data_IF_462285195071
#
_entry.id   IF_462285195071
#
_cell.length_a   1.000
_cell.length_b   1.000
_cell.length_c   1.000
_cell.angle_alpha   90.00
_cell.angle_beta   90.00
_cell.angle_gamma   90.00
#
_symmetry.space_group_name_H-M   'P 1'
#
loop_
_entity.id
_entity.type
_entity.pdbx_description
1 polymer ?
#
# COMPACT_ATOMS: atom_id res chain seq x y z
N UNK A 1 -7.52 -18.97 36.46
CA UNK A 1 -8.16 -18.19 35.76
C UNK A 1 -7.85 -16.84 36.58
N UNK A 2 -7.62 -16.63 37.88
CA UNK A 2 -6.84 -14.80 38.22
C UNK A 2 -5.44 -14.90 37.66
N UNK A 3 -4.50 -15.46 37.42
CA UNK A 3 -3.43 -15.28 36.83
C UNK A 3 -3.36 -15.13 35.14
N UNK A 4 -4.30 -15.64 34.72
CA UNK A 4 -4.69 -15.63 33.39
C UNK A 4 -5.31 -13.79 32.69
N UNK A 5 -6.33 -14.03 33.50
CA UNK A 5 -7.10 -12.61 33.96
C UNK A 5 -6.31 -10.66 33.94
N UNK A 6 -5.06 -11.27 35.00
CA UNK A 6 -4.42 -10.34 35.25
C UNK A 6 -3.70 -10.26 33.80
N UNK A 7 -2.74 -11.35 33.53
CA UNK A 7 -1.76 -11.27 31.61
C UNK A 7 -2.65 -10.53 30.70
N UNK A 8 -4.13 -10.56 31.07
CA UNK A 8 -4.84 -10.11 29.57
C UNK A 8 -5.44 -8.81 29.87
N UNK A 9 -4.99 -8.50 31.35
CA UNK A 9 -5.43 -7.02 31.62
C UNK A 9 -4.25 -6.31 31.15
N UNK A 10 -2.73 -6.90 31.30
CA UNK A 10 -1.49 -6.06 31.10
C UNK A 10 -1.54 -6.25 29.73
N UNK A 11 -1.81 -7.43 28.90
CA UNK A 11 -1.28 -7.39 27.17
C UNK A 11 -2.85 -6.47 26.59
N UNK A 12 -4.18 -6.19 26.86
CA UNK A 12 -5.12 -5.23 26.80
C UNK A 12 -4.57 -3.71 27.26
N UNK A 13 -4.00 -3.55 27.80
CA UNK A 13 -3.19 -2.16 28.24
C UNK A 13 -2.07 -2.00 27.09
N UNK A 14 -0.96 -2.92 26.80
CA UNK A 14 -0.12 -2.65 26.08
C UNK A 14 0.02 -2.82 24.57
N UNK A 15 -1.62 -3.58 24.78
CA UNK A 15 -1.91 -2.95 22.82
C UNK A 15 -2.92 -1.96 22.76
N UNK A 16 -3.35 -1.53 23.71
CA UNK A 16 -4.30 -0.17 23.40
C UNK A 16 -3.18 1.36 23.40
N UNK A 17 -1.84 1.18 24.19
CA UNK A 17 -0.74 1.83 24.21
C UNK A 17 -0.39 1.58 22.31
N UNK A 18 -0.13 0.37 21.78
CA UNK A 18 0.53 0.30 20.18
C UNK A 18 -0.46 1.14 19.90
N UNK A 19 -1.64 0.86 19.94
CA UNK A 19 -2.52 1.60 19.05
C UNK A 19 -2.51 2.97 18.81
N UNK A 20 -2.43 3.61 20.44
CA UNK A 20 -2.58 5.04 20.56
C UNK A 20 -1.08 5.96 19.87
N UNK A 21 0.03 5.00 19.96
CA UNK A 21 1.24 5.05 19.30
C UNK A 21 1.47 5.02 17.91
N UNK A 22 0.34 4.23 17.03
CA UNK A 22 0.05 4.52 15.99
C UNK A 22 -0.65 5.78 15.36
N UNK A 23 -1.52 5.65 15.79
CA UNK A 23 -2.69 7.05 15.64
C UNK A 23 -1.96 8.24 15.54
N UNK A 24 -1.05 8.45 17.08
CA UNK A 24 -0.34 9.71 16.68
C UNK A 24 0.62 9.47 15.71
N UNK A 25 1.15 8.75 15.44
CA UNK A 25 1.86 8.57 14.14
C UNK A 25 1.86 9.25 12.94
N UNK A 26 0.53 8.49 12.53
CA UNK A 26 -0.24 8.57 11.32
C UNK A 26 -0.98 9.86 11.39
N UNK A 27 -1.30 10.48 12.64
CA UNK A 27 -1.32 12.31 12.49
C UNK A 27 -0.41 13.04 12.42
N UNK A 28 0.97 13.34 12.38
CA UNK A 28 1.94 14.16 12.62
C UNK A 28 1.66 14.69 10.87
N UNK A 29 2.38 15.93 11.03
CA UNK A 29 1.85 16.27 9.29
C UNK A 29 3.03 15.86 8.90
N UNK A 30 4.42 15.80 9.19
CA UNK A 30 5.05 14.96 8.06
C UNK A 30 5.58 13.45 8.84
N UNK A 31 4.97 12.60 8.19
CA UNK A 31 4.72 10.87 8.71
C UNK A 31 5.66 10.56 7.97
N UNK A 32 7.00 9.62 8.92
CA UNK A 32 7.79 9.02 7.65
C UNK A 32 6.96 7.44 7.62
N UNK A 33 6.63 6.63 6.30
CA UNK A 33 6.25 6.03 5.98
C UNK A 33 6.80 4.57 6.88
N UNK A 34 8.04 4.35 6.62
CA UNK A 34 8.87 3.24 7.76
C UNK A 34 8.56 3.18 9.03
N UNK A 35 8.27 4.48 10.12
CA UNK A 35 7.70 4.68 11.03
C UNK A 35 6.41 4.49 11.39
N UNK A 36 5.87 5.15 10.12
CA UNK A 36 4.32 4.63 10.47
C UNK A 36 4.12 2.92 10.64
N UNK A 37 4.98 2.65 9.85
CA UNK A 37 4.60 0.60 9.38
C UNK A 37 5.25 0.09 10.51
N UNK A 38 6.50 0.65 11.11
CA UNK A 38 6.73 -0.34 12.74
C UNK A 38 5.79 -0.15 13.29
N UNK A 39 4.98 1.66 13.68
CA UNK A 39 3.90 1.12 14.59
C UNK A 39 2.95 0.14 14.47
N UNK A 40 2.06 0.55 12.98
CA UNK A 40 1.48 -0.47 12.53
C UNK A 40 2.17 -2.15 12.76
N UNK A 41 2.95 -2.79 12.72
CA UNK A 41 3.25 -4.00 12.88
C UNK A 41 3.50 -4.20 14.04
N UNK A 42 4.58 -3.28 15.16
CA UNK A 42 4.18 -3.30 16.99
C UNK A 42 2.79 -3.92 17.54
N UNK A 43 1.60 -3.07 16.53
CA UNK A 43 0.51 -2.93 17.46
C UNK A 43 -0.20 -4.56 16.90
N UNK A 44 0.31 -4.82 15.03
CA UNK A 44 -0.02 -6.22 14.99
C UNK A 44 0.41 -7.47 15.89
N UNK A 45 1.76 -7.14 16.28
CA UNK A 45 2.54 -8.33 17.07
C UNK A 45 1.85 -8.48 18.50
N UNK A 46 1.54 -7.30 18.88
CA UNK A 46 1.08 -7.36 20.37
C UNK A 46 -0.63 -7.60 20.47
N UNK A 47 -1.07 -7.69 19.53
CA UNK A 47 -2.82 -7.85 19.07
C UNK A 47 -2.67 -9.49 19.34
N UNK A 48 -1.63 -10.25 18.10
CA UNK A 48 -1.66 -11.41 18.27
C UNK A 48 -1.29 -12.13 19.84
N UNK A 49 -0.69 -11.60 20.39
CA UNK A 49 -0.26 -12.04 22.12
C UNK A 49 -1.37 -12.21 22.74
N UNK A 50 -2.22 -10.66 22.70
CA UNK A 50 -3.46 -11.03 23.35
C UNK A 50 -4.78 -11.61 22.96
N UNK A 51 -4.57 -12.03 21.69
CA UNK A 51 -5.57 -12.60 21.13
C UNK A 51 -5.70 -14.57 21.72
N UNK A 52 -4.02 -14.58 22.01
CA UNK A 52 -3.70 -16.36 21.86
C UNK A 52 -4.24 -16.22 23.70
N UNK A 53 -3.65 -15.23 24.77
CA UNK A 53 -4.31 -15.15 26.16
C UNK A 53 -5.91 -15.34 25.82
N UNK A 54 -6.64 -14.41 25.07
CA UNK A 54 -8.13 -14.31 24.78
C UNK A 54 -8.66 -15.99 24.50
N UNK A 55 -8.24 -16.36 23.60
CA UNK A 55 -8.45 -18.04 23.42
C UNK A 55 -8.32 -18.91 24.44
N UNK A 56 -7.35 -18.36 24.80
CA UNK A 56 -7.29 -19.61 26.47
C UNK A 56 -8.49 -19.17 27.54
N UNK A 57 -8.31 -17.63 27.24
CA UNK A 57 -9.72 -17.40 28.52
C UNK A 57 -10.98 -17.92 28.05
N UNK A 58 -11.51 -17.97 26.92
CA UNK A 58 -12.64 -18.41 25.96
C UNK A 58 -12.78 -20.42 26.60
N UNK A 59 -11.21 -20.88 26.28
CA UNK A 59 -11.40 -22.27 27.24
C UNK A 59 -11.92 -22.43 28.48
N UNK A 60 -11.03 -21.57 29.48
CA UNK A 60 -11.87 -21.38 30.45
C UNK A 60 -13.32 -20.58 30.97
N UNK A 61 -13.70 -20.11 30.12
CA UNK A 61 -15.26 -19.25 30.38
C UNK A 61 -15.61 -20.82 30.23
N UNK A 62 -15.55 -21.75 28.93
CA UNK A 62 -16.42 -22.37 28.49
C UNK A 62 -16.55 -24.26 29.73
N UNK A 63 -15.58 -23.85 30.27
CA UNK A 63 -15.60 -24.99 31.62
C UNK A 63 -15.84 -24.81 32.70
N UNK A 64 -15.98 -23.67 33.06
CA UNK A 64 -16.06 -23.03 34.48
C UNK A 64 -17.69 -22.64 34.60
N UNK A 65 -18.02 -23.55 35.93
CA UNK A 65 -19.79 -23.29 36.22
C UNK A 65 -19.99 -21.34 36.03
N UNK A 66 -20.56 -20.73 35.43
CA UNK A 66 -20.72 -19.13 35.61
C UNK A 66 -22.33 -19.05 34.90
N UNK A 67 -22.86 -18.00 35.28
CA UNK A 67 -24.03 -17.22 34.78
C UNK A 67 -24.00 -17.05 33.29
N UNK A 68 -24.96 -17.70 32.74
CA UNK A 68 -24.73 -17.21 30.84
C UNK A 68 -24.79 -15.50 30.71
N UNK A 69 -24.86 -14.61 31.54
CA UNK A 69 -24.77 -13.06 31.00
C UNK A 69 -23.56 -12.61 31.21
N UNK A 70 -22.95 -13.53 32.40
CA UNK A 70 -21.58 -13.11 32.81
C UNK A 70 -20.79 -13.62 31.68
N UNK A 71 -20.92 -14.80 31.38
CA UNK A 71 -20.28 -15.79 30.44
C UNK A 71 -20.34 -14.73 28.86
N UNK A 72 -21.42 -14.16 28.28
CA UNK A 72 -21.64 -13.61 27.59
C UNK A 72 -20.89 -12.14 27.11
N UNK A 73 -21.01 -11.64 28.30
CA UNK A 73 -20.07 -9.96 28.57
C UNK A 73 -18.69 -10.36 28.42
N UNK A 74 -18.18 -11.78 28.86
CA UNK A 74 -16.56 -12.06 28.89
C UNK A 74 -16.35 -12.09 27.61
N UNK A 75 -16.89 -13.14 26.57
CA UNK A 75 -17.31 -13.13 25.01
C UNK A 75 -17.07 -11.89 24.15
N UNK A 76 -18.02 -11.30 24.92
CA UNK A 76 -18.00 -9.90 23.69
C UNK A 76 -16.98 -8.88 23.87
N UNK A 77 -16.35 -8.61 25.73
CA UNK A 77 -15.43 -7.92 25.57
C UNK A 77 -13.96 -8.63 25.23
N UNK A 78 -13.70 -9.91 24.55
CA UNK A 78 -12.83 -10.68 23.74
C UNK A 78 -13.18 -10.13 22.23
N UNK A 79 -14.56 -10.23 21.82
CA UNK A 79 -14.45 -9.52 20.42
C UNK A 79 -14.30 -8.07 20.39
N UNK A 80 -14.36 -7.37 21.38
CA UNK A 80 -13.87 -5.94 21.29
C UNK A 80 -12.73 -5.23 20.57
N UNK A 81 -11.69 -6.02 21.18
CA UNK A 81 -10.04 -6.08 20.61
C UNK A 81 -9.70 -6.30 19.34
N UNK A 82 -10.53 -7.46 18.90
CA UNK A 82 -10.21 -7.89 17.79
C UNK A 82 -11.18 -6.97 16.54
N UNK A 83 -11.86 -6.19 16.83
CA UNK A 83 -13.12 -5.31 16.35
C UNK A 83 -12.08 -3.85 16.43
N UNK A 84 -11.55 -3.76 17.35
CA UNK A 84 -10.20 -2.60 17.58
C UNK A 84 -8.68 -3.01 16.54
N UNK A 85 -8.86 -4.13 16.06
CA UNK A 85 -7.59 -4.28 15.64
C UNK A 85 -7.66 -3.90 14.05
N UNK A 86 -9.00 -4.63 13.94
CA UNK A 86 -9.66 -3.97 12.40
C UNK A 86 -9.73 -2.87 11.80
N UNK A 87 -10.48 -2.23 12.86
CA UNK A 87 -10.64 -0.63 12.74
C UNK A 87 -9.31 -0.25 12.92
N UNK A 88 -8.34 -0.40 13.16
CA UNK A 88 -6.34 0.22 13.01
C UNK A 88 -5.72 -0.01 11.98
N UNK A 89 -6.25 -1.05 11.19
CA UNK A 89 -5.50 -1.80 9.64
C UNK A 89 -6.68 -1.01 9.13
N UNK A 90 -7.41 -0.75 9.30
CA UNK A 90 -8.38 0.09 7.93
C UNK A 90 -8.24 1.56 7.86
N UNK A 91 -7.35 2.61 9.08
CA UNK A 91 -7.28 3.39 9.43
C UNK A 91 -5.79 3.38 8.76
N UNK A 92 -4.88 2.22 9.21
CA UNK A 92 -3.02 2.74 8.29
C UNK A 92 -3.47 2.46 7.06
N UNK A 93 -4.44 1.48 6.11
CA UNK A 93 -4.49 1.17 4.85
C UNK A 93 -5.11 2.61 4.28
N UNK A 94 -5.96 3.17 5.11
CA UNK A 94 -6.41 4.66 3.96
C UNK A 94 -5.40 5.57 4.36
N UNK A 95 -4.68 5.84 5.82
CA UNK A 95 -3.36 6.23 5.25
C UNK A 95 -2.50 6.12 4.40
N UNK A 96 -1.45 5.13 4.24
CA UNK A 96 -1.20 4.27 3.45
C UNK A 96 -1.90 4.94 1.39
N UNK A 97 -3.14 4.57 1.76
CA UNK A 97 -3.20 5.15 0.22
C UNK A 97 -2.88 6.52 0.08
N UNK A 98 -3.72 7.78 1.11
CA UNK A 98 -3.13 9.02 0.60
C UNK A 98 -1.41 9.48 0.87
N UNK A 99 -0.91 8.40 1.14
CA UNK A 99 0.47 8.91 1.13
C UNK A 99 1.32 8.67 -0.43
N UNK A 100 0.68 7.57 -0.95
CA UNK A 100 1.07 6.70 -1.95
C UNK A 100 0.71 7.90 -3.13
N UNK A 101 -0.51 8.45 -3.29
CA UNK A 101 -1.43 9.14 -4.22
C UNK A 101 -0.62 10.75 -4.09
N UNK A 102 0.18 10.71 -3.00
CA UNK A 102 0.62 12.39 -2.85
C UNK A 102 2.07 12.16 -3.63
N UNK A 103 2.58 10.84 -3.16
CA UNK A 103 4.14 10.65 -3.95
C UNK A 103 4.07 10.71 -5.46
N UNK A 104 3.21 9.96 -5.67
CA UNK A 104 2.74 9.80 -6.85
C UNK A 104 2.53 10.73 -8.20
N UNK A 105 1.49 11.85 -7.57
CA UNK A 105 1.53 12.96 -7.77
C UNK A 105 2.81 14.06 -8.17
N UNK A 106 3.50 13.94 -6.73
CA UNK A 106 5.07 14.88 -6.45
C UNK A 106 5.86 13.93 -8.02
N UNK A 107 5.65 12.83 -7.87
CA UNK A 107 6.45 12.45 -8.77
C UNK A 107 6.13 12.53 -10.40
N UNK A 108 4.75 12.87 -11.05
CA UNK A 108 3.91 12.96 -11.90
C UNK A 108 4.56 14.49 -11.99
N UNK A 109 4.54 15.59 -11.04
CA UNK A 109 4.64 17.23 -11.16
C UNK A 109 6.35 17.22 -11.30
N UNK A 110 7.14 16.08 -10.80
CA UNK A 110 8.73 16.24 -11.17
C UNK A 110 8.95 15.81 -12.61
N UNK A 111 8.47 15.27 -13.35
CA UNK A 111 8.13 14.85 -14.31
C UNK A 111 7.12 15.97 -15.24
N UNK A 112 6.44 16.49 -14.68
CA UNK A 112 6.07 17.80 -15.60
C UNK A 112 7.01 19.26 -15.88
N UNK A 113 7.72 19.61 -15.19
CA UNK A 113 8.57 20.57 -15.41
C UNK A 113 9.49 19.94 -16.02
N UNK A 114 9.69 19.03 -17.17
CA UNK A 114 10.13 18.64 -17.82
C UNK A 114 8.51 18.40 -18.73
N UNK A 115 8.22 19.18 -19.39
CA UNK A 115 7.94 19.41 -20.79
C UNK A 115 9.14 19.26 -21.83
N UNK A 116 8.81 17.54 -22.17
CA UNK A 116 9.96 17.00 -23.20
C UNK A 116 10.34 15.79 -22.92
N UNK A 117 9.49 14.89 -23.16
CA UNK A 117 9.11 13.31 -24.23
C UNK A 117 9.16 12.72 -23.09
N UNK A 118 7.46 11.78 -22.57
CA UNK A 118 7.58 10.99 -22.92
C UNK A 118 8.04 9.70 -22.08
N UNK A 119 7.21 8.90 -21.04
CA UNK A 119 7.44 7.10 -20.49
C UNK A 119 8.32 6.09 -21.33
N UNK A 120 9.12 5.34 -20.82
CA UNK A 120 8.58 4.49 -19.68
C UNK A 120 10.14 3.76 -19.26
N UNK A 121 10.07 3.42 -18.31
CA UNK A 121 10.76 1.79 -17.28
C UNK A 121 11.65 0.79 -17.92
N UNK A 122 13.03 1.25 -17.60
CA UNK A 122 13.77 0.00 -16.72
C UNK A 122 15.27 -0.04 -15.98
N UNK A 123 14.81 -0.11 -14.59
CA UNK A 123 16.48 0.04 -14.66
C UNK A 123 16.97 -1.12 -14.96
N UNK A 124 18.40 -0.65 -15.80
CA UNK A 124 19.52 -0.82 -15.89
C UNK A 124 20.61 -0.60 -16.54
N UNK A 125 21.43 0.35 -16.43
CA UNK A 125 22.65 0.93 -16.84
C UNK A 125 22.34 2.12 -17.55
N UNK A 126 22.48 3.13 -17.01
CA UNK A 126 22.17 4.26 -17.49
C UNK A 126 23.57 4.97 -18.68
N UNK A 127 23.68 3.76 -19.51
CA UNK A 127 24.30 4.17 -20.96
C UNK A 127 23.60 5.30 -21.75
N UNK A 128 23.76 6.45 -21.56
CA UNK A 128 22.95 7.56 -22.56
C UNK A 128 23.81 7.41 -23.87
N UNK A 129 23.28 6.76 -24.77
CA UNK A 129 22.90 6.17 -26.08
C UNK A 129 22.60 7.59 -26.66
N UNK A 130 23.55 8.32 -27.41
CA UNK A 130 22.75 9.59 -28.11
C UNK A 130 22.38 8.99 -29.17
N UNK A 131 20.71 8.79 -29.51
CA UNK A 131 20.16 8.21 -30.69
C UNK A 131 20.97 9.41 -31.98
N UNK A 132 20.56 9.11 -32.89
CA UNK A 132 20.74 10.14 -34.02
C UNK A 132 19.22 10.98 -34.35
N UNK A 133 19.33 12.02 -34.53
CA UNK A 133 18.51 12.90 -34.45
C UNK A 133 18.13 12.48 -35.76
N UNK A 134 16.34 12.16 -35.66
CA UNK A 134 15.46 11.59 -36.72
C UNK A 134 15.27 12.84 -37.19
N UNK A 135 15.60 13.28 -38.05
CA UNK A 135 15.27 14.47 -38.82
C UNK A 135 14.22 13.77 -39.63
N UNK A 136 12.88 14.68 -39.65
CA UNK A 136 12.17 14.13 -40.47
C UNK A 136 12.23 15.01 -42.14
N UNK A 137 12.36 14.08 -42.95
CA UNK A 137 12.93 13.87 -44.40
C UNK A 137 11.83 15.44 -45.11
N UNK A 138 12.32 16.40 -45.09
CA UNK A 138 11.83 17.42 -45.24
C UNK A 138 11.14 17.23 -47.02
N UNK A 139 10.12 17.40 -47.58
CA UNK A 139 9.41 17.53 -48.79
C UNK A 139 9.73 18.52 -49.84
N UNK A 140 11.00 18.85 -50.49
CA UNK A 140 11.39 20.05 -51.15
C UNK A 140 10.27 20.60 -52.39
N UNK A 141 9.61 19.57 -52.50
CA UNK A 141 8.38 20.41 -53.62
C UNK A 141 8.40 19.51 -54.79
N UNK A 142 9.75 18.51 -54.94
CA UNK A 142 10.19 18.35 -55.79
C UNK A 142 9.16 16.74 -56.53
N UNK A 143 8.63 16.66 -57.14
CA UNK A 143 7.01 16.03 -57.90
C UNK A 143 8.11 14.42 -58.52
N UNK A 144 9.02 14.21 -58.48
CA UNK A 144 9.96 13.24 -58.44
C UNK A 144 10.42 12.28 -57.08
N UNK A 145 10.64 13.20 -56.38
CA UNK A 145 10.83 12.83 -54.85
C UNK A 145 9.58 12.16 -54.42
N UNK A 146 7.91 12.97 -54.87
CA UNK A 146 7.17 12.65 -54.41
C UNK A 146 6.55 11.17 -54.74
N UNK A 147 6.78 10.89 -55.65
CA UNK A 147 6.45 9.82 -56.91
C UNK A 147 7.03 8.36 -56.33
N UNK A 148 8.65 8.72 -56.12
CA UNK A 148 9.41 7.96 -55.17
C UNK A 148 9.22 7.66 -53.65
N UNK A 149 8.21 8.87 -53.26
CA UNK A 149 8.14 8.19 -51.62
C UNK A 149 6.71 7.59 -52.04
N UNK A 150 6.10 7.21 -52.52
CA UNK A 150 4.56 6.81 -52.73
C UNK A 150 5.02 5.61 -53.05
N UNK A 151 5.86 4.97 -54.13
CA UNK A 151 6.56 3.90 -55.24
C UNK A 151 6.70 3.22 -54.14
N UNK A 152 7.19 3.38 -52.64
CA UNK A 152 7.90 2.18 -51.27
C UNK A 152 6.68 1.62 -50.43
N UNK A 153 5.27 2.52 -50.98
CA UNK A 153 3.75 1.35 -50.59
C UNK A 153 3.47 0.63 -51.61
N UNK A 154 3.94 0.57 -52.91
CA UNK A 154 3.11 -0.04 -53.96
C UNK A 154 3.24 -1.82 -53.87
N UNK A 155 4.10 -2.04 -52.99
CA UNK A 155 4.44 -3.29 -52.66
C UNK A 155 3.35 -3.79 -51.82
N UNK A 156 2.68 -2.95 -51.03
CA UNK A 156 1.89 -3.71 -50.42
C UNK A 156 0.59 -4.30 -50.61
N UNK A 157 0.02 -4.09 -51.53
CA UNK A 157 -1.04 -3.81 -52.46
C UNK A 157 -1.01 -5.03 -53.47
N UNK A 158 0.10 -5.70 -53.85
CA UNK A 158 0.32 -6.64 -55.12
C UNK A 158 0.48 -7.73 -54.45
N UNK A 159 0.01 -8.55 -53.83
CA UNK A 159 0.51 -10.07 -52.81
C UNK A 159 0.35 -10.82 -54.51
N UNK A 160 1.27 -11.58 -54.36
CA UNK A 160 1.38 -12.70 -55.71
C UNK A 160 0.38 -14.06 -55.34
N UNK A 161 -0.63 -14.24 -56.18
CA UNK A 161 -1.96 -15.67 -56.45
C UNK A 161 -0.89 -16.54 -56.05
#
# INVERSE_FOLDING_TARGET
>A
METLKAERTIARRIFSRACTALEQEIAKDSVEYPAALARMKTMEYEAQKLFRIDDEMKVLLMTEQMDEEVRLKEFEDISDYRNKLYLFRGKFESYNRAVKETRDREFVDAQSVVSGSQYNNNMKSKRNFKLPKIEQKQFDGELKNWLGFWGQFKVIDESPT
#
